data_IF_267015555989
#
_entry.id   IF_267015555989
#
_cell.length_a   1.000
_cell.length_b   1.000
_cell.length_c   1.000
_cell.angle_alpha   90.00
_cell.angle_beta   90.00
_cell.angle_gamma   90.00
#
_symmetry.space_group_name_H-M   'P 1'
#
loop_
_entity.id
_entity.type
_entity.pdbx_description
1 polymer ?
#
# COMPACT_ATOMS: atom_id res chain seq x y z
N UNK A 1 20.70 -6.28 -6.08
CA UNK A 1 19.04 -6.21 -5.93
C UNK A 1 18.19 -7.51 -6.38
N UNK A 2 18.77 -7.98 -7.07
CA UNK A 2 17.72 -9.93 -6.99
C UNK A 2 18.29 -10.28 -5.84
N UNK A 3 19.28 -10.62 -5.77
CA UNK A 3 19.86 -11.48 -4.01
C UNK A 3 19.27 -10.68 -3.00
N UNK A 4 19.40 -9.48 -2.65
CA UNK A 4 18.82 -9.25 -1.78
C UNK A 4 17.22 -9.03 -1.60
N UNK A 5 16.33 -9.08 -2.94
CA UNK A 5 15.49 -8.83 -2.91
C UNK A 5 14.49 -10.45 -2.26
N UNK A 6 14.85 -11.63 -2.70
CA UNK A 6 15.44 -12.81 -2.32
C UNK A 6 15.22 -12.96 -0.74
N UNK A 7 16.62 -12.41 -0.04
CA UNK A 7 16.58 -12.48 1.23
C UNK A 7 15.72 -11.92 2.00
N UNK A 8 15.25 -10.43 1.30
CA UNK A 8 14.21 -9.47 2.35
C UNK A 8 12.35 -10.05 1.41
N UNK A 9 12.51 -11.45 1.02
CA UNK A 9 11.67 -11.79 0.82
C UNK A 9 11.38 -13.30 1.44
N UNK A 10 12.77 -13.99 2.36
CA UNK A 10 12.69 -15.22 3.11
C UNK A 10 11.50 -15.16 4.16
N UNK A 11 11.69 -14.14 4.82
CA UNK A 11 10.50 -14.11 6.10
C UNK A 11 8.98 -14.29 5.51
N UNK A 12 8.77 -14.10 4.23
CA UNK A 12 7.15 -13.95 3.44
C UNK A 12 7.00 -15.00 2.43
N UNK A 13 8.05 -16.24 2.45
CA UNK A 13 7.67 -16.84 1.66
C UNK A 13 6.77 -17.86 1.60
N UNK A 14 6.59 -17.95 2.70
CA UNK A 14 5.16 -19.62 3.01
C UNK A 14 3.97 -18.79 2.96
N UNK A 15 3.41 -17.43 3.25
CA UNK A 15 2.35 -16.58 3.20
C UNK A 15 1.96 -16.22 1.78
N UNK A 16 0.86 -16.86 1.61
CA UNK A 16 -0.39 -16.93 0.38
C UNK A 16 -0.71 -15.33 -0.21
N UNK A 17 0.06 -15.11 -1.39
CA UNK A 17 -0.41 -13.52 -1.67
C UNK A 17 0.53 -12.91 -1.71
N UNK A 18 1.27 -13.08 -0.96
CA UNK A 18 2.83 -12.31 -0.87
C UNK A 18 3.56 -12.48 -2.10
N UNK A 19 4.15 -11.38 -2.49
CA UNK A 19 5.34 -11.28 -3.21
C UNK A 19 6.32 -10.30 -3.73
N UNK A 20 7.13 -10.08 -4.20
CA UNK A 20 8.38 -9.52 -3.95
C UNK A 20 8.98 -8.83 -5.79
N UNK A 21 8.82 -7.19 -5.75
CA UNK A 21 9.59 -6.89 -7.02
C UNK A 21 10.68 -6.04 -6.47
N UNK A 22 11.69 -6.59 -7.71
CA UNK A 22 13.18 -5.19 -7.74
C UNK A 22 12.99 -4.59 -8.90
N UNK A 23 13.51 -2.86 -8.74
CA UNK A 23 13.17 -2.17 -9.69
C UNK A 23 13.96 -2.84 -10.69
N UNK A 24 14.29 -2.26 -11.91
CA UNK A 24 15.04 -2.65 -13.65
C UNK A 24 16.40 -1.11 -13.22
N UNK A 25 17.33 -1.79 -13.36
CA UNK A 25 18.37 -0.49 -13.50
C UNK A 25 17.96 0.39 -14.25
N UNK A 26 17.28 -0.07 -15.66
CA UNK A 26 16.96 0.86 -16.75
C UNK A 26 15.99 1.35 -17.14
N UNK A 27 15.74 2.51 -17.26
CA UNK A 27 15.14 3.63 -17.60
C UNK A 27 14.02 3.06 -18.81
N UNK A 28 13.06 3.27 -18.97
CA UNK A 28 12.71 3.84 -20.62
C UNK A 28 12.83 5.27 -21.16
N UNK A 29 14.16 4.95 -21.78
CA UNK A 29 14.91 6.09 -22.40
C UNK A 29 14.01 6.80 -23.52
N UNK A 30 12.85 6.28 -23.84
CA UNK A 30 11.94 7.19 -25.10
C UNK A 30 10.93 8.12 -24.01
N UNK A 31 11.11 8.73 -22.61
CA UNK A 31 10.23 9.19 -21.87
C UNK A 31 11.54 10.74 -20.98
N UNK A 32 10.84 11.44 -20.67
CA UNK A 32 11.06 12.01 -19.94
C UNK A 32 12.19 11.57 -18.73
N UNK A 33 13.38 12.21 -17.96
CA UNK A 33 14.70 13.10 -18.38
C UNK A 33 15.90 12.31 -19.43
N UNK A 34 14.95 10.90 -19.98
CA UNK A 34 15.66 10.69 -21.54
C UNK A 34 17.17 9.74 -20.92
N UNK A 35 16.78 9.48 -19.70
CA UNK A 35 17.96 8.95 -18.77
C UNK A 35 18.11 7.56 -19.06
N UNK A 36 19.29 7.11 -19.13
CA UNK A 36 19.02 5.38 -19.79
C UNK A 36 19.00 4.66 -18.38
N UNK A 37 19.87 4.80 -16.97
CA UNK A 37 19.84 4.65 -15.98
C UNK A 37 18.79 5.02 -14.62
N UNK A 38 18.37 4.27 -13.99
CA UNK A 38 17.80 5.07 -12.55
C UNK A 38 18.36 5.26 -11.27
N UNK A 39 18.22 6.85 -11.05
CA UNK A 39 19.21 7.03 -10.19
C UNK A 39 18.90 6.57 -8.81
N UNK A 40 17.62 5.87 -8.52
CA UNK A 40 17.34 5.30 -7.32
C UNK A 40 16.68 3.40 -7.37
N UNK A 41 17.27 2.71 -7.16
CA UNK A 41 16.72 0.90 -7.05
C UNK A 41 15.72 0.68 -6.00
N UNK A 42 14.97 -0.13 -5.98
CA UNK A 42 13.96 -0.55 -5.08
C UNK A 42 13.39 -1.89 -5.19
N UNK A 43 13.07 -1.98 -3.83
CA UNK A 43 12.77 -3.73 -3.47
C UNK A 43 11.20 -3.49 -3.04
N UNK A 44 10.28 -4.06 -3.76
CA UNK A 44 8.74 -4.74 -2.46
C UNK A 44 8.31 -5.24 -2.54
N UNK A 45 8.15 -5.86 -1.04
CA UNK A 45 7.40 -6.80 -0.80
C UNK A 45 6.02 -6.86 -0.27
N UNK A 46 4.93 -7.32 -1.06
CA UNK A 46 3.49 -6.81 -0.56
C UNK A 46 2.90 -7.96 -1.06
N UNK A 47 1.47 -8.29 -0.59
CA UNK A 47 0.30 -8.83 -1.44
C UNK A 47 -0.16 -8.15 -2.91
N UNK A 48 -0.23 -9.40 -3.88
CA UNK A 48 -0.30 -9.32 -5.20
C UNK A 48 -2.01 -8.23 -5.22
N UNK A 49 -1.51 -6.99 -5.79
CA UNK A 49 -2.82 -6.35 -5.93
C UNK A 49 -2.36 -5.53 -7.61
N UNK A 50 -3.91 -5.38 -7.98
CA UNK A 50 -4.19 -4.43 -9.43
C UNK A 50 -3.15 -2.75 -9.03
N UNK A 51 -3.73 -2.52 -8.31
CA UNK A 51 -2.90 -1.35 -7.49
C UNK A 51 -2.14 -1.04 -6.68
N UNK A 52 -1.00 -1.36 -7.04
CA UNK A 52 0.63 -1.45 -6.50
C UNK A 52 0.64 0.10 -5.54
N UNK A 53 -0.12 1.08 -5.35
CA UNK A 53 0.19 2.34 -4.71
C UNK A 53 -0.84 2.56 -3.77
N UNK A 54 -1.88 1.54 -3.75
CA UNK A 54 -2.66 1.64 -2.98
C UNK A 54 -2.80 0.62 -1.87
N UNK A 55 -1.49 -0.52 -1.98
CA UNK A 55 -1.67 -1.27 -1.36
C UNK A 55 -0.51 -0.98 -0.20
N UNK A 56 -0.68 -1.74 1.39
CA UNK A 56 0.61 -1.84 2.08
C UNK A 56 1.41 -2.53 1.40
N UNK A 57 2.93 -1.90 1.66
CA UNK A 57 4.03 -2.54 0.95
C UNK A 57 5.76 -2.02 2.19
N UNK A 58 6.22 -3.54 2.13
CA UNK A 58 7.14 -3.61 2.73
C UNK A 58 8.16 -2.85 1.59
N UNK A 59 9.46 -2.10 2.05
CA UNK A 59 10.34 -1.50 1.01
C UNK A 59 11.46 -1.36 1.10
N UNK A 60 12.69 -1.60 0.26
CA UNK A 60 13.96 -1.17 0.50
C UNK A 60 14.39 -0.36 -0.58
N UNK A 61 14.29 1.39 -0.67
CA UNK A 61 15.64 1.91 -1.35
C UNK A 61 16.47 2.63 -1.24
N UNK A 62 17.69 2.37 -2.36
CA UNK A 62 18.62 3.03 -2.13
C UNK A 62 18.54 3.75 -3.49
N UNK A 63 19.28 5.09 -2.67
CA UNK A 63 19.63 6.07 -3.82
C UNK A 63 20.86 6.87 -3.77
N UNK A 64 21.42 8.01 -4.22
CA UNK A 64 22.91 8.61 -4.33
C UNK A 64 22.78 8.83 -2.28
N UNK A 65 21.85 9.24 -1.85
CA UNK A 65 21.92 10.17 -0.92
C UNK A 65 21.52 9.11 0.66
N UNK A 66 21.56 7.60 0.24
CA UNK A 66 22.03 6.45 0.85
C UNK A 66 20.64 5.77 0.42
N UNK A 67 20.17 5.00 1.51
CA UNK A 67 18.94 3.73 1.79
C UNK A 67 17.91 4.15 2.51
N UNK A 68 16.58 3.74 2.48
CA UNK A 68 15.76 3.80 2.98
C UNK A 68 14.44 2.80 2.97
N UNK A 69 14.16 2.09 4.31
CA UNK A 69 13.27 1.22 4.13
C UNK A 69 12.68 0.91 5.26
N UNK A 70 11.35 0.27 5.27
CA UNK A 70 10.32 -0.04 5.88
C UNK A 70 8.97 -0.48 5.17
N UNK A 71 8.13 0.19 5.74
CA UNK A 71 6.79 0.08 5.39
C UNK A 71 6.07 1.55 5.01
N UNK A 72 5.17 1.32 4.27
CA UNK A 72 4.33 2.24 3.68
C UNK A 72 2.67 2.05 2.65
N UNK A 73 2.13 2.67 3.05
CA UNK A 73 0.58 2.79 2.24
C UNK A 73 0.61 4.79 2.16
N UNK A 74 1.15 4.37 0.39
CA UNK A 74 1.48 5.62 -0.17
C UNK A 74 0.16 6.45 -0.04
N UNK A 75 -0.96 6.09 -1.18
CA UNK A 75 -1.87 6.38 -1.73
C UNK A 75 -3.65 5.52 -1.48
N UNK A 76 -3.69 5.53 -0.51
CA UNK A 76 -5.06 4.58 0.15
C UNK A 76 -6.02 4.98 -0.25
N UNK A 77 -6.96 4.03 -0.38
CA UNK A 77 -8.33 4.85 -0.76
C UNK A 77 -8.81 5.88 0.31
N UNK A 78 -9.55 7.01 0.15
CA UNK A 78 -10.07 7.50 1.34
C UNK A 78 -11.12 6.83 2.46
N UNK A 79 -12.00 5.66 1.76
CA UNK A 79 -12.45 4.69 2.24
C UNK A 79 -11.42 3.79 3.68
N UNK A 80 -10.23 3.48 2.97
CA UNK A 80 -9.35 2.57 3.50
C UNK A 80 -9.03 3.50 4.66
N UNK A 81 -8.59 4.97 4.54
CA UNK A 81 -8.55 5.57 5.84
C UNK A 81 -9.12 6.12 6.74
N UNK A 82 -10.53 6.12 6.27
CA UNK A 82 -11.84 5.92 7.22
C UNK A 82 -11.99 5.04 7.80
N UNK A 83 -12.00 3.88 7.39
CA UNK A 83 -12.00 2.55 8.78
C UNK A 83 -11.07 2.39 9.05
N UNK A 84 -9.97 2.60 8.61
CA UNK A 84 -8.57 2.63 9.20
C UNK A 84 -8.79 3.74 11.23
N UNK A 85 -9.41 4.94 10.86
CA UNK A 85 -9.72 5.66 11.73
C UNK A 85 -10.61 5.37 12.47
N UNK A 86 -11.78 4.79 12.16
CA UNK A 86 -12.70 4.14 12.77
C UNK A 86 -12.60 3.33 14.05
N UNK A 87 -11.57 2.40 13.31
CA UNK A 87 -11.42 1.34 14.14
C UNK A 87 -10.44 1.67 15.75
N UNK A 88 -9.50 2.87 15.34
CA UNK A 88 -8.19 3.34 16.33
C UNK A 88 -9.73 3.98 16.82
N UNK A 89 -10.69 4.64 16.57
CA UNK A 89 -11.53 5.31 17.71
C UNK A 89 -12.72 4.31 18.30
N UNK A 90 -12.37 3.33 17.85
CA UNK A 90 -13.20 2.38 18.43
C UNK A 90 -11.67 1.42 19.53
N UNK A 91 -10.83 0.97 19.07
CA UNK A 91 -10.02 0.17 19.95
C UNK A 91 -8.66 0.67 18.98
N UNK A 92 -7.79 1.98 20.31
CA UNK A 92 -6.50 2.32 19.55
C UNK A 92 -5.43 1.38 20.54
N UNK A 93 -5.31 1.20 21.27
CA UNK A 93 -4.56 0.50 21.89
C UNK A 93 -3.64 -0.33 20.79
N UNK A 94 -4.13 -1.53 20.20
CA UNK A 94 -3.22 -2.99 19.61
C UNK A 94 -2.31 -1.88 18.79
N UNK A 95 -3.30 -1.12 17.87
CA UNK A 95 -2.66 -0.63 16.62
C UNK A 95 -1.12 0.12 17.29
N UNK A 96 -1.09 1.00 18.36
CA UNK A 96 -0.42 2.02 18.59
C UNK A 96 0.59 1.41 19.37
N UNK A 97 0.16 0.20 20.31
CA UNK A 97 1.18 -0.69 20.97
C UNK A 97 2.64 -1.04 19.77
N UNK A 98 1.81 -1.75 18.84
CA UNK A 98 2.65 -2.33 17.81
C UNK A 98 3.37 -1.86 17.02
N UNK A 99 2.61 0.01 16.50
CA UNK A 99 3.64 0.95 15.86
C UNK A 99 4.73 1.13 16.77
N UNK A 100 4.68 1.87 18.39
CA UNK A 100 5.52 2.09 19.13
C UNK A 100 6.78 0.82 19.64
N UNK A 101 6.27 -0.27 19.44
CA UNK A 101 7.13 -1.71 19.39
C UNK A 101 8.33 -1.52 18.24
N UNK A 102 7.98 -1.22 17.22
CA UNK A 102 9.03 -1.71 15.89
C UNK A 102 8.81 -0.22 15.38
N UNK A 103 8.73 0.85 16.06
CA UNK A 103 9.51 2.35 15.81
C UNK A 103 10.88 2.17 17.20
N UNK A 104 10.87 2.16 18.30
CA UNK A 104 11.50 1.70 19.30
C UNK A 104 12.53 0.96 18.72
N UNK A 105 12.18 -0.29 18.84
CA UNK A 105 12.93 -2.01 18.37
C UNK A 105 14.09 -1.35 17.00
N UNK A 106 13.21 -0.79 16.04
CA UNK A 106 14.24 -0.62 14.99
C UNK A 106 14.53 0.96 14.12
N UNK A 107 14.07 2.09 15.26
CA UNK A 107 14.62 3.33 14.73
C UNK A 107 14.04 3.97 13.77
N UNK A 108 12.64 3.41 13.55
CA UNK A 108 11.48 3.85 12.42
C UNK A 108 11.51 5.42 12.81
N UNK A 109 11.10 5.87 11.78
CA UNK A 109 10.43 7.04 11.63
C UNK A 109 8.74 7.03 11.31
N UNK A 110 8.16 7.61 12.10
CA UNK A 110 6.02 7.62 11.53
C UNK A 110 6.19 9.20 10.88
N UNK A 111 5.59 8.46 9.23
CA UNK A 111 5.35 9.24 7.79
C UNK A 111 4.42 9.63 7.42
N UNK A 112 4.41 9.78 6.29
CA UNK A 112 2.99 10.09 5.52
C UNK A 112 2.86 11.37 5.19
N UNK A 113 1.77 11.57 4.21
CA UNK A 113 1.23 12.88 3.66
C UNK A 113 0.40 13.53 4.81
N UNK A 114 0.52 14.17 5.08
CA UNK A 114 -0.83 15.00 5.90
C UNK A 114 -2.00 15.84 5.24
N UNK A 115 -3.09 16.01 5.85
CA UNK A 115 -4.46 17.00 5.35
C UNK A 115 -3.97 17.69 5.90
N UNK A 116 -4.37 18.71 4.87
CA UNK A 116 -4.34 20.54 5.52
C UNK A 116 -4.76 21.39 6.25
N UNK A 117 -6.43 20.61 6.78
CA UNK A 117 -7.34 20.50 7.44
C UNK A 117 -7.19 19.31 8.79
N UNK A 118 -7.16 19.77 10.49
CA UNK A 118 -6.95 18.64 11.03
C UNK A 118 -8.80 17.88 10.96
N UNK A 119 -8.52 16.44 11.05
CA UNK A 119 -10.08 15.93 11.24
C UNK A 119 -10.19 15.83 12.76
N UNK A 120 -10.88 15.98 13.15
CA UNK A 120 -11.91 15.63 14.17
C UNK A 120 -11.30 14.22 14.81
N UNK A 121 -10.45 14.20 15.90
CA UNK A 121 -9.78 12.83 16.46
C UNK A 121 -10.43 12.91 18.24
N UNK A 122 -11.01 11.62 18.73
CA UNK A 122 -11.32 11.75 19.99
C UNK A 122 -10.41 10.92 21.12
N UNK A 123 -9.31 10.55 20.00
CA UNK A 123 -8.37 10.18 21.03
C UNK A 123 -7.01 10.73 20.69
N UNK A 124 -6.29 11.36 21.94
CA UNK A 124 -5.08 12.46 21.61
C UNK A 124 -3.93 11.25 21.34
N UNK A 125 -4.05 10.49 21.83
CA UNK A 125 -2.62 8.85 21.80
C UNK A 125 -2.72 8.99 20.03
N UNK A 126 -3.93 9.07 19.31
CA UNK A 126 -4.18 8.71 18.01
C UNK A 126 -4.01 9.56 16.96
N UNK A 127 -3.83 11.34 17.62
CA UNK A 127 -4.36 12.36 16.65
C UNK A 127 -3.14 12.48 15.22
N UNK A 128 -1.92 12.01 15.66
CA UNK A 128 -1.41 11.89 14.62
C UNK A 128 -1.27 10.72 13.67
N UNK A 129 -1.73 9.94 13.39
CA UNK A 129 -2.68 8.80 12.55
C UNK A 129 -3.90 9.57 12.06
N UNK A 130 -4.61 10.08 12.35
CA UNK A 130 -6.11 11.06 11.91
C UNK A 130 -5.52 12.31 10.83
N UNK A 131 -4.31 12.51 11.07
CA UNK A 131 -3.82 13.71 10.23
C UNK A 131 -3.69 13.71 8.92
N UNK A 132 -3.40 11.37 8.78
CA UNK A 132 -2.48 10.97 7.55
C UNK A 132 -3.53 11.16 6.19
N UNK A 133 -3.00 11.19 5.36
CA UNK A 133 -3.76 10.42 4.38
C UNK A 133 -2.91 9.00 3.76
N UNK A 134 -1.79 8.97 4.31
CA UNK A 134 -1.26 7.30 3.98
C UNK A 134 -0.57 7.52 5.02
N UNK A 135 0.37 6.49 5.09
CA UNK A 135 0.76 5.75 6.80
C UNK A 135 2.20 5.33 6.02
N UNK A 136 3.51 6.09 6.62
CA UNK A 136 5.07 5.49 6.28
C UNK A 136 5.31 5.15 7.83
N UNK A 137 6.13 4.05 8.11
CA UNK A 137 7.15 3.47 9.16
C UNK A 137 8.74 3.47 8.67
N UNK A 138 9.33 3.98 8.95
CA UNK A 138 10.75 4.05 7.80
C UNK A 138 12.09 4.65 8.78
N UNK A 139 13.04 3.74 8.23
CA UNK A 139 14.19 4.61 8.80
C UNK A 139 15.07 4.73 7.63
N UNK A 140 15.43 5.82 7.77
CA UNK A 140 16.74 6.75 6.26
C UNK A 140 18.25 6.26 6.64
N UNK A 141 18.94 5.60 6.02
CA UNK A 141 20.52 4.98 6.48
C UNK A 141 21.36 5.88 5.59
N UNK A 142 21.78 7.33 6.01
CA UNK A 142 22.88 8.31 4.96
C UNK A 142 23.73 7.04 4.44
N UNK A 143 24.47 7.62 3.29
CA UNK A 143 25.23 6.95 2.31
C UNK A 143 26.70 7.28 3.06
N UNK A 144 27.51 6.14 2.96
CA UNK A 144 28.50 5.34 3.86
C UNK A 144 28.78 4.32 4.34
N UNK A 145 29.64 3.62 4.87
CA UNK A 145 30.53 2.17 4.70
C UNK A 145 29.50 1.38 5.07
N UNK A 146 28.53 1.67 5.96
CA UNK A 146 27.15 0.70 6.09
C UNK A 146 26.29 0.02 4.75
N UNK A 147 26.25 1.28 3.67
CA UNK A 147 25.77 0.41 2.91
C UNK A 147 26.63 -0.49 2.08
N UNK A 148 27.70 -0.33 2.04
CA UNK A 148 28.82 -1.44 1.78
C UNK A 148 28.85 -2.69 2.25
N UNK A 149 28.21 -2.76 3.42
CA UNK A 149 28.38 -4.02 3.84
C UNK A 149 27.20 -4.69 4.20
N UNK A 150 27.38 -6.35 4.70
CA UNK A 150 26.11 -6.83 4.97
C UNK A 150 25.05 -6.51 5.71
N UNK A 151 25.58 -5.86 7.00
CA UNK A 151 25.06 -5.10 7.99
C UNK A 151 23.28 -4.76 7.34
N UNK A 152 23.00 -3.75 6.38
CA UNK A 152 22.06 -2.98 6.23
C UNK A 152 20.86 -4.28 5.95
N UNK A 153 21.43 -5.31 5.00
CA UNK A 153 20.61 -6.40 4.92
C UNK A 153 20.07 -6.78 5.91
N UNK A 154 20.64 -7.47 6.83
CA UNK A 154 20.27 -8.23 7.93
C UNK A 154 19.34 -7.19 8.88
N UNK A 155 19.92 -5.64 9.26
CA UNK A 155 18.92 -5.09 10.00
C UNK A 155 17.69 -4.88 8.91
N UNK A 156 17.54 -4.98 7.64
CA UNK A 156 16.45 -4.19 6.78
C UNK A 156 15.45 -6.20 6.78
N UNK A 157 15.63 -6.94 6.86
CA UNK A 157 15.37 -8.30 7.25
C UNK A 157 14.59 -8.46 8.28
N UNK A 158 15.46 -8.05 9.38
CA UNK A 158 14.52 -7.98 10.81
C UNK A 158 13.46 -6.84 10.75
N UNK A 159 13.70 -5.77 10.06
CA UNK A 159 12.23 -5.00 10.15
C UNK A 159 11.51 -5.13 9.47
N UNK A 160 11.39 -6.08 8.54
CA UNK A 160 10.30 -6.19 7.28
C UNK A 160 9.95 -7.50 8.29
N UNK A 161 10.48 -8.19 9.09
CA UNK A 161 9.06 -9.27 10.14
C UNK A 161 8.98 -8.64 11.35
N UNK A 162 9.64 -7.48 11.74
CA UNK A 162 8.76 -6.89 13.15
C UNK A 162 7.63 -5.75 12.14
N UNK A 163 7.56 -5.18 11.12
CA UNK A 163 6.54 -4.67 10.10
C UNK A 163 5.63 -5.56 9.46
N UNK A 164 5.92 -7.28 9.62
CA UNK A 164 4.71 -7.95 9.06
C UNK A 164 3.41 -7.79 9.79
N UNK A 165 3.18 -7.45 11.05
CA UNK A 165 1.85 -7.53 11.35
C UNK A 165 0.99 -5.93 11.16
N UNK A 166 1.68 -5.43 11.14
CA UNK A 166 0.94 -3.54 10.29
C UNK A 166 0.98 -3.47 9.30
N UNK A 167 1.67 -4.32 7.91
CA UNK A 167 1.17 -4.67 6.62
C UNK A 167 -0.23 -5.42 6.66
N UNK A 168 -0.09 -6.82 7.66
CA UNK A 168 -1.00 -7.05 7.71
C UNK A 168 -2.52 -6.61 8.05
N UNK A 169 -2.50 -5.76 8.95
CA UNK A 169 -3.23 -5.04 9.61
C UNK A 169 -3.67 -4.45 8.54
N UNK A 170 -3.03 -3.71 7.61
CA UNK A 170 -3.68 -2.77 6.38
C UNK A 170 -4.11 -3.31 5.37
N UNK A 171 -3.92 -4.50 4.78
CA UNK A 171 -3.55 -5.61 4.04
C UNK A 171 -5.28 -6.09 4.41
N UNK A 172 -5.68 -6.43 5.34
CA UNK A 172 -7.34 -6.66 6.14
C UNK A 172 -7.97 -5.56 5.51
N UNK A 173 -7.51 -4.23 6.19
CA UNK A 173 -8.74 -3.07 6.05
C UNK A 173 -8.87 -2.80 4.42
N UNK A 174 -7.84 -3.03 3.37
CA UNK A 174 -7.89 -2.91 1.88
C UNK A 174 -8.61 -3.79 1.73
N UNK A 175 -8.88 -5.28 2.38
CA UNK A 175 -9.63 -6.22 1.36
C UNK A 175 -10.99 -6.22 1.98
N UNK A 176 -11.06 -5.29 3.26
CA UNK A 176 -12.66 -5.52 3.40
C UNK A 176 -13.23 -4.65 2.97
N UNK A 177 -12.78 -3.78 2.44
CA UNK A 177 -12.80 -2.25 2.01
C UNK A 177 -13.37 -2.46 0.32
N UNK A 178 -12.50 -3.68 -0.50
CA UNK A 178 -12.53 -4.11 -1.73
C UNK A 178 -13.71 -4.80 -1.97
N UNK A 179 -14.04 -5.56 -0.74
CA UNK A 179 -15.28 -6.60 -0.93
C UNK A 179 -16.42 -5.65 -0.95
N UNK A 180 -16.28 -4.99 0.44
CA UNK A 180 -17.52 -3.60 0.97
C UNK A 180 -18.14 -3.11 -0.40
N UNK A 181 -16.82 -2.69 -1.49
CA UNK A 181 -17.30 -2.19 -2.61
C UNK A 181 -18.03 -3.02 -4.07
N UNK A 182 -17.51 -3.89 -3.91
CA UNK A 182 -17.90 -5.72 -4.68
C UNK A 182 -19.36 -5.06 -4.58
N UNK A 183 -19.69 -5.89 -3.07
CA UNK A 183 -21.40 -6.17 -2.57
C UNK A 183 -22.12 -4.39 -2.86
N UNK A 184 -21.57 -2.95 -2.75
CA UNK A 184 -22.17 -1.88 -3.52
C UNK A 184 -22.25 -2.60 -5.09
N UNK A 185 -21.64 -2.49 -5.43
CA UNK A 185 -21.64 -2.30 -6.72
C UNK A 185 -23.01 -3.82 -7.23
N UNK A 186 -22.88 -4.97 -7.05
CA UNK A 186 -23.72 -5.62 -6.94
C UNK A 186 -24.85 -5.35 -6.41
N UNK A 187 -25.32 -4.57 -5.62
CA UNK A 187 -26.28 -4.23 -4.78
C UNK A 187 -27.12 -3.40 -5.96
N UNK A 188 -26.51 -2.55 -6.75
CA UNK A 188 -26.22 -1.45 -7.70
C UNK A 188 -27.14 -1.83 -8.97
N UNK A 189 -26.67 -3.10 -9.32
CA UNK A 189 -26.87 -3.82 -10.83
C UNK A 189 -28.14 -4.36 -10.82
N UNK A 190 -28.36 -5.31 -9.04
CA UNK A 190 -29.49 -5.88 -9.33
C UNK A 190 -30.49 -5.03 -8.86
N UNK A 191 -30.52 -3.55 -8.35
CA UNK A 191 -31.83 -2.36 -8.35
C UNK A 191 -32.11 -1.61 -9.37
N UNK A 192 -31.29 -1.89 -10.49
CA UNK A 192 -31.46 -1.31 -11.74
C UNK A 192 -32.73 -2.26 -12.25
N UNK A 193 -34.06 -1.32 -13.17
CA UNK A 193 -35.13 -1.98 -13.28
C UNK A 193 -34.70 -2.34 -14.56
N UNK A 194 -34.83 -3.97 -15.19
CA UNK A 194 -34.88 -4.48 -16.71
C UNK A 194 -35.19 -3.17 -17.65
N UNK A 195 -34.57 -3.16 -18.73
CA UNK A 195 -34.71 -2.32 -19.78
C UNK A 195 -36.09 -2.70 -19.94
N UNK A 196 -37.20 -1.98 -20.25
CA UNK A 196 -38.04 -1.64 -21.15
C UNK A 196 -38.33 -2.29 -22.51
N UNK A 197 -37.98 -3.28 -23.16
CA UNK A 197 -38.28 -3.69 -24.24
C UNK A 197 -39.40 -3.13 -24.61
N UNK A 198 -39.06 -2.19 -25.49
CA UNK A 198 -40.24 -1.63 -26.24
C UNK A 198 -40.23 -2.59 -27.56
N UNK A 199 -41.24 -2.75 -27.26
CA UNK A 199 -41.71 -3.92 -29.06
C UNK A 199 -41.89 -2.76 -29.90
N UNK A 200 -40.56 -3.06 -30.63
CA UNK A 200 -40.96 -2.36 -31.97
C UNK A 200 -42.51 -3.63 -33.00
N UNK A 201 -43.46 -2.05 -32.62
CA UNK A 201 -44.67 -2.90 -34.13
C UNK A 201 -43.80 -3.63 -35.32
N UNK A 202 -44.25 -4.35 -35.23
CA UNK A 202 -43.68 -4.94 -36.89
C UNK A 202 -44.60 -4.59 -37.59
N UNK A 203 -43.51 -3.85 -38.68
CA UNK A 203 -44.15 -3.03 -40.04
C UNK A 203 -45.47 -3.85 -40.73
N UNK A 204 -46.88 -3.24 -40.36
CA UNK A 204 -48.16 -3.95 -41.53
C UNK A 204 -47.52 -3.66 -43.16
N UNK A 205 -47.27 -5.46 -43.58
CA UNK A 205 -47.26 -5.86 -44.97
C UNK A 205 -48.59 -5.59 -45.57
N UNK A 206 -49.09 -4.43 -46.45
CA UNK A 206 -50.52 -4.36 -46.95
C UNK A 206 -50.02 -5.58 -48.50
N UNK A 207 -50.66 -6.44 -48.28
CA UNK A 207 -51.12 -7.22 -49.12
C UNK A 207 -52.10 -6.79 -50.18
N UNK A 208 -51.41 -6.06 -51.40
CA UNK A 208 -51.86 -5.60 -52.57
C UNK A 208 -52.58 -6.66 -53.30
N UNK A 209 -53.82 -7.42 -53.68
CA UNK A 209 -54.07 -8.37 -54.49
C UNK A 209 -54.54 -7.82 -55.75
#
# INVERSE_FOLDING_TARGET
>A
MKALAEELFVPFQDTEGMMYKAGRIYRDANFPPYLHYRDTMWIYVRYDAWYWNKTPTLFFELSPEGAEYGFRIEKPEASVMERFRSQLSEDHEPFINMVNEVVEKFGLTIGGEEYKRKKPCNVPEAEQFFLKKGLSLSKKVGAGDVLFSRKIAEEAVEAFEGLREINDYFHEIVEINDLAKALEKEAKITAEPEPEIKMVKAPEVDFMW
#
